data_IF_283672590772
#
_entry.id   IF_283672590772
#
_cell.length_a   1.000
_cell.length_b   1.000
_cell.length_c   1.000
_cell.angle_alpha   90.00
_cell.angle_beta   90.00
_cell.angle_gamma   90.00
#
_symmetry.space_group_name_H-M   'P 1'
#
loop_
_entity.id
_entity.type
_entity.pdbx_description
1 polymer ?
#
# COMPACT_ATOMS: atom_id res chain seq x y z
N UNK A 1 -3.72 15.07 -7.35
CA UNK A 1 -4.25 14.86 -6.48
C UNK A 1 -3.92 14.22 -5.47
N UNK A 2 -3.32 14.78 -4.19
CA UNK A 2 -3.25 13.91 -2.65
C UNK A 2 -4.65 13.53 -1.95
N UNK A 3 -5.02 12.47 -2.33
CA UNK A 3 -6.32 11.26 -1.67
C UNK A 3 -5.35 11.33 -0.71
N UNK A 4 -5.92 12.57 0.51
CA UNK A 4 -5.41 12.70 1.74
C UNK A 4 -5.94 11.68 2.61
N UNK A 5 -4.68 11.46 3.44
CA UNK A 5 -4.62 10.72 5.01
C UNK A 5 -5.75 9.61 4.77
N UNK A 6 -6.30 8.90 4.28
CA UNK A 6 -7.32 8.07 4.24
C UNK A 6 -7.15 6.62 3.08
N UNK A 7 -7.07 5.40 3.76
CA UNK A 7 -6.55 4.01 3.00
C UNK A 7 -7.26 4.46 1.64
N UNK A 8 -6.80 3.41 0.50
CA UNK A 8 -7.43 3.65 -0.51
C UNK A 8 -8.32 2.24 -0.79
N UNK A 9 -9.19 2.89 -1.56
CA UNK A 9 -10.99 2.06 -1.49
C UNK A 9 -10.57 1.17 -2.40
N UNK A 10 -9.71 1.40 -3.69
CA UNK A 10 -10.38 -0.06 -4.89
C UNK A 10 -9.71 -0.69 -4.89
N UNK A 11 -10.68 -1.83 -5.23
CA UNK A 11 -9.40 -3.49 -4.69
C UNK A 11 -8.94 -3.60 -6.07
N UNK A 12 -8.98 -3.03 -6.77
CA UNK A 12 -7.94 -3.35 -8.32
C UNK A 12 -6.66 -2.60 -8.36
N UNK A 13 -6.63 -1.56 -7.51
CA UNK A 13 -5.83 -0.72 -7.63
C UNK A 13 -4.24 -1.18 -7.08
N UNK A 14 -3.39 -1.16 -7.14
CA UNK A 14 -1.72 -1.14 -6.64
C UNK A 14 -1.82 -0.98 -5.24
N UNK A 15 -2.15 0.46 -4.57
CA UNK A 15 -2.03 0.90 -3.46
C UNK A 15 -3.44 0.01 -2.17
N UNK A 16 -3.83 -0.45 -3.14
CA UNK A 16 -5.18 -0.76 -2.19
C UNK A 16 -4.63 -2.43 -1.66
N UNK A 17 -4.02 -3.25 -2.86
CA UNK A 17 -3.04 -4.58 -2.57
C UNK A 17 -2.35 -4.36 -1.72
N UNK A 18 -1.02 -3.76 -2.08
CA UNK A 18 -0.19 -3.31 -0.79
C UNK A 18 -0.64 -3.56 0.43
N UNK A 19 -1.39 -2.26 0.81
CA UNK A 19 -2.30 -2.02 2.08
C UNK A 19 -2.71 -3.37 2.30
N UNK A 20 -3.84 -3.88 1.72
CA UNK A 20 -3.95 -5.44 1.96
C UNK A 20 -3.10 -6.49 2.34
N UNK A 21 -2.03 -6.04 1.73
CA UNK A 21 -0.95 -7.57 2.16
C UNK A 21 -0.47 -7.14 3.67
N UNK A 22 -0.19 -5.41 4.21
CA UNK A 22 0.40 -5.16 5.05
C UNK A 22 -0.27 -4.63 6.10
N UNK A 23 -1.72 -5.06 6.25
CA UNK A 23 -3.02 -5.62 6.97
C UNK A 23 -2.74 -7.00 7.37
N UNK A 24 -2.46 -8.09 6.47
CA UNK A 24 -2.73 -9.70 6.95
C UNK A 24 -0.77 -9.52 6.99
N UNK A 25 0.01 -8.77 7.20
CA UNK A 25 1.29 -8.66 8.01
C UNK A 25 1.98 -9.45 7.47
N UNK A 26 2.02 -9.00 6.04
CA UNK A 26 3.20 -9.46 4.92
C UNK A 26 4.52 -8.18 5.19
N UNK A 27 5.73 -8.58 4.87
CA UNK A 27 6.45 -7.72 5.28
C UNK A 27 6.68 -6.66 3.81
N UNK A 28 7.21 -5.34 3.91
CA UNK A 28 7.66 -5.01 2.62
C UNK A 28 8.64 -5.38 1.94
N UNK A 29 9.68 -6.31 2.60
CA UNK A 29 10.55 -6.77 1.19
C UNK A 29 9.61 -8.17 0.74
N UNK A 30 8.86 -8.44 1.24
CA UNK A 30 7.85 -9.81 0.14
C UNK A 30 6.88 -9.49 -1.23
N UNK A 31 6.80 -8.10 -0.22
CA UNK A 31 5.74 -7.38 -1.24
C UNK A 31 7.09 -6.71 -2.51
N UNK A 32 7.92 -6.16 -2.01
CA UNK A 32 8.85 -5.82 -3.08
C UNK A 32 9.15 -7.01 -4.16
N UNK A 33 9.81 -7.88 -3.22
CA UNK A 33 9.75 -9.30 -3.87
C UNK A 33 9.02 -9.69 -4.90
N UNK A 34 7.36 -9.78 -4.33
CA UNK A 34 6.20 -9.85 -5.37
C UNK A 34 5.39 -9.32 -6.10
N UNK A 35 5.96 -8.19 -6.71
CA UNK A 35 4.75 -6.74 -6.30
C UNK A 35 3.42 -7.03 -7.19
N UNK A 36 2.46 -6.55 -6.57
CA UNK A 36 1.24 -6.08 -7.48
C UNK A 36 1.25 -5.56 -8.43
N UNK A 37 0.22 -6.16 -9.02
CA UNK A 37 -0.25 -5.59 -10.53
C UNK A 37 -0.96 -4.03 -10.10
N UNK A 38 -0.36 -2.87 -11.41
CA UNK A 38 -1.61 -2.03 -11.11
C UNK A 38 -2.95 -2.26 -11.74
N UNK A 39 -3.71 -1.14 -12.31
CA UNK A 39 -4.84 -1.49 -12.76
C UNK A 39 -4.69 -2.06 -14.29
N UNK A 40 -4.13 -1.22 -14.91
CA UNK A 40 -3.32 -1.86 -15.86
C UNK A 40 -2.43 -2.68 -16.41
N UNK A 41 -2.22 -3.93 -15.40
CA UNK A 41 -1.86 -5.24 -15.43
C UNK A 41 0.34 -4.77 -15.74
N UNK A 42 0.67 -3.88 -15.37
CA UNK A 42 1.74 -3.42 -14.95
C UNK A 42 2.41 -4.01 -13.74
N UNK A 43 3.88 -4.05 -13.59
CA UNK A 43 4.12 -4.61 -12.11
C UNK A 43 4.26 -3.34 -11.47
N UNK A 44 4.02 -2.95 -10.21
CA UNK A 44 4.40 -1.97 -9.38
C UNK A 44 5.48 -1.86 -8.79
N UNK A 45 6.17 -0.14 -9.45
CA UNK A 45 7.58 -0.38 -9.31
C UNK A 45 7.67 -0.54 -7.87
N UNK A 46 9.06 -0.18 -7.09
CA UNK A 46 9.77 -0.79 -5.80
C UNK A 46 9.85 0.75 -4.91
N UNK A 47 9.76 1.66 -5.49
CA UNK A 47 9.86 3.18 -5.10
C UNK A 47 7.80 3.56 -4.93
N UNK A 48 6.84 2.83 -5.57
CA UNK A 48 5.56 3.40 -4.95
C UNK A 48 5.21 2.51 -4.36
N UNK A 49 5.85 0.91 -3.98
CA UNK A 49 5.61 0.26 -2.87
C UNK A 49 5.93 1.14 -2.09
N UNK A 50 7.52 1.19 -1.45
CA UNK A 50 7.81 2.21 -0.37
C UNK A 50 7.30 3.34 0.06
N UNK A 51 6.41 4.25 -0.67
CA UNK A 51 5.49 4.96 -0.50
C UNK A 51 4.64 4.78 0.49
N UNK A 52 3.71 3.77 -0.58
CA UNK A 52 2.54 3.13 -0.10
C UNK A 52 2.92 2.38 1.65
N UNK A 53 3.45 1.89 1.76
CA UNK A 53 4.00 1.08 2.78
C UNK A 53 4.41 2.58 4.34
N UNK A 54 4.87 3.25 3.51
CA UNK A 54 5.29 5.01 4.90
C UNK A 54 3.99 5.64 4.78
N UNK A 55 2.86 5.86 3.82
CA UNK A 55 1.26 6.16 3.92
C UNK A 55 0.82 5.36 4.89
N UNK A 56 0.77 3.91 4.74
CA UNK A 56 0.40 2.78 5.66
C UNK A 56 0.49 2.30 7.41
N UNK A 57 1.72 3.13 7.31
CA UNK A 57 2.42 2.98 8.64
C UNK A 57 2.18 4.32 9.18
N UNK A 58 1.98 5.70 8.74
CA UNK A 58 1.36 7.05 9.00
C UNK A 58 -0.03 6.55 9.26
N UNK A 59 -0.75 6.02 8.41
CA UNK A 59 -2.68 6.00 9.18
C UNK A 59 -2.56 4.70 10.59
N UNK A 60 -1.79 3.91 10.72
CA UNK A 60 -1.52 3.26 11.59
C UNK A 60 -1.29 3.94 13.03
N UNK A 61 -0.21 4.19 12.86
CA UNK A 61 0.16 5.52 14.11
C UNK A 61 -1.09 6.00 14.36
N UNK A 62 -2.20 7.14 13.75
CA UNK A 62 -2.72 8.03 13.84
C UNK A 62 -4.32 7.25 14.37
N UNK A 63 -4.19 5.62 13.83
CA UNK A 63 -5.38 4.88 14.57
C UNK A 63 -5.14 4.59 15.71
N UNK A 64 -4.13 4.23 15.78
CA UNK A 64 -3.70 3.82 17.69
C UNK A 64 -3.73 5.40 18.23
N UNK A 65 -3.86 6.41 18.04
CA UNK A 65 -3.76 7.32 18.65
C UNK A 65 -5.11 8.36 19.02
N UNK A 66 -6.29 7.31 18.18
CA UNK A 66 -7.61 7.87 18.57
C UNK A 66 -8.24 7.18 19.92
#
# INVERSE_FOLDING_TARGET
MSNGDKAPTNPQAADFKIHARLEAGESLESIIANPPTTISGKVTSEGNIISEWQKWRTLKKRALNR
#
